data_IF_031608601353
#
_entry.id   IF_031608601353
#
_cell.length_a   1.000
_cell.length_b   1.000
_cell.length_c   1.000
_cell.angle_alpha   90.00
_cell.angle_beta   90.00
_cell.angle_gamma   90.00
#
_symmetry.space_group_name_H-M   'P 1'
#
loop_
_entity.id
_entity.type
_entity.pdbx_description
1 polymer ?
#
# COMPACT_ATOMS: atom_id res chain seq x y z
N UNK A 1 -21.50 -11.79 57.13
CA UNK A 1 -22.11 -12.21 55.78
C UNK A 1 -21.86 -10.84 55.07
N UNK A 2 -21.45 -9.62 55.00
CA UNK A 2 -21.11 -8.88 53.88
C UNK A 2 -20.56 -8.76 52.56
N UNK A 3 -18.84 -9.58 53.58
CA UNK A 3 -18.12 -9.48 52.16
C UNK A 3 -17.85 -10.37 51.56
N UNK A 4 -18.46 -11.58 51.57
CA UNK A 4 -18.41 -12.10 50.27
C UNK A 4 -19.17 -12.10 49.22
N UNK A 5 -20.55 -10.94 49.48
CA UNK A 5 -21.27 -10.52 48.73
C UNK A 5 -20.89 -9.35 47.50
N UNK A 6 -20.26 -8.79 48.67
CA UNK A 6 -19.34 -7.56 47.62
C UNK A 6 -18.02 -8.02 46.47
N UNK A 7 -17.90 -9.40 47.00
CA UNK A 7 -16.84 -10.25 45.85
C UNK A 7 -17.52 -10.59 44.90
N UNK A 8 -18.75 -11.11 45.34
CA UNK A 8 -19.61 -12.29 44.00
C UNK A 8 -20.22 -10.33 43.40
N UNK A 9 -20.22 -9.62 43.27
CA UNK A 9 -20.90 -8.76 42.40
C UNK A 9 -19.79 -7.83 41.64
N UNK A 10 -18.16 -7.41 42.21
CA UNK A 10 -17.27 -7.31 41.69
C UNK A 10 -16.58 -8.04 40.54
N UNK A 11 -16.72 -9.99 40.83
CA UNK A 11 -16.35 -10.26 39.62
C UNK A 11 -17.11 -10.11 38.92
N UNK A 12 -18.76 -10.17 38.65
CA UNK A 12 -19.71 -9.70 37.31
C UNK A 12 -19.31 -8.50 36.50
N UNK A 13 -18.85 -7.39 37.54
CA UNK A 13 -18.53 -6.11 36.88
C UNK A 13 -17.15 -5.94 36.29
N UNK A 14 -16.19 -7.14 36.81
CA UNK A 14 -15.03 -6.65 36.13
C UNK A 14 -14.84 -7.63 35.26
N UNK A 15 -15.74 -9.00 34.87
CA UNK A 15 -15.74 -9.50 33.84
C UNK A 15 -16.26 -8.75 32.59
N UNK A 16 -17.40 -8.15 32.49
CA UNK A 16 -17.84 -7.03 31.50
C UNK A 16 -16.82 -6.34 31.24
N UNK A 17 -16.32 -5.58 32.19
CA UNK A 17 -15.13 -4.79 31.83
C UNK A 17 -13.84 -5.72 30.94
N UNK A 18 -13.40 -6.44 31.48
CA UNK A 18 -12.37 -7.39 30.78
C UNK A 18 -12.59 -7.57 28.99
N UNK A 19 -13.76 -7.68 28.98
CA UNK A 19 -14.76 -7.92 27.46
C UNK A 19 -15.02 -6.62 26.91
N UNK A 20 -14.91 -5.97 27.59
CA UNK A 20 -14.69 -4.35 26.84
C UNK A 20 -13.91 -3.85 26.47
N UNK A 21 -12.30 -4.41 27.13
CA UNK A 21 -11.24 -3.92 27.01
C UNK A 21 -10.47 -4.70 25.72
N UNK A 22 -11.19 -6.11 25.83
CA UNK A 22 -10.73 -6.59 24.76
C UNK A 22 -11.62 -6.37 23.47
N UNK A 23 -12.79 -6.05 23.57
CA UNK A 23 -13.51 -5.36 22.24
C UNK A 23 -12.81 -4.39 21.46
N UNK A 24 -12.17 -3.18 22.91
CA UNK A 24 -11.58 -2.00 22.41
C UNK A 24 -10.37 -2.21 21.37
N UNK A 25 -9.51 -3.36 22.44
CA UNK A 25 -8.23 -3.71 21.73
C UNK A 25 -8.67 -4.86 19.83
N UNK A 26 -9.66 -5.05 19.73
CA UNK A 26 -9.62 -6.16 18.72
C UNK A 26 -10.03 -4.35 17.67
N UNK A 27 -11.34 -3.92 17.61
CA UNK A 27 -11.04 -2.77 17.20
C UNK A 27 -9.79 -1.76 16.92
N UNK A 28 -8.87 -1.97 17.85
CA UNK A 28 -7.39 -0.63 17.24
C UNK A 28 -6.37 -1.80 16.08
N UNK A 29 -7.03 -3.22 16.52
CA UNK A 29 -5.65 -4.49 15.56
C UNK A 29 -6.99 -4.05 14.00
N UNK A 30 -8.13 -4.22 13.99
CA UNK A 30 -9.15 -3.73 12.81
C UNK A 30 -8.24 -2.27 12.07
N UNK A 31 -8.20 -1.75 12.98
CA UNK A 31 -7.50 -0.31 12.31
C UNK A 31 -6.15 -0.48 11.53
N UNK A 32 -6.11 -1.39 10.78
CA UNK A 32 -4.93 -2.07 9.68
C UNK A 32 -4.23 -0.42 9.36
N UNK A 33 -3.04 -0.44 10.06
CA UNK A 33 -2.34 1.35 9.40
C UNK A 33 -1.60 0.74 7.71
N UNK A 34 -2.72 1.03 6.67
CA UNK A 34 -2.51 1.25 5.70
C UNK A 34 -1.64 2.26 5.33
N UNK A 35 -0.51 2.67 5.82
CA UNK A 35 0.63 3.58 5.50
C UNK A 35 0.80 2.94 4.19
N UNK A 36 0.32 3.32 3.28
CA UNK A 36 0.65 2.82 1.61
C UNK A 36 1.76 4.81 1.65
N UNK A 37 2.88 4.40 2.16
CA UNK A 37 3.89 4.92 2.11
C UNK A 37 4.56 5.64 0.89
N UNK A 38 4.12 6.48 -0.11
CA UNK A 38 4.81 6.26 -1.56
C UNK A 38 5.32 4.92 -2.39
N UNK A 39 5.09 5.50 -3.74
CA UNK A 39 5.59 4.68 -5.02
C UNK A 39 6.13 2.99 -4.89
N UNK A 40 5.42 2.15 -4.38
CA UNK A 40 5.37 0.72 -4.01
C UNK A 40 3.83 0.26 -3.75
N UNK A 41 3.58 -0.49 -5.03
CA UNK A 41 2.26 -1.59 -4.74
C UNK A 41 2.80 -2.44 -4.52
N UNK A 42 2.44 -2.55 -3.41
CA UNK A 42 1.96 -4.07 -1.99
C UNK A 42 1.26 -4.78 -2.61
N UNK A 43 1.04 -4.92 -3.55
CA UNK A 43 0.57 -6.78 -3.67
C UNK A 43 1.49 -7.54 -4.00
N UNK A 44 1.07 -8.89 -3.18
CA UNK A 44 1.76 -10.00 -2.57
C UNK A 44 3.12 -10.43 -3.76
N UNK A 45 4.15 -10.60 -3.21
CA UNK A 45 5.11 -11.11 -3.90
C UNK A 45 6.05 -9.93 -4.20
N UNK A 46 5.60 -8.55 -5.14
CA UNK A 46 6.86 -8.03 -5.99
C UNK A 46 7.04 -6.55 -5.54
N UNK A 47 7.78 -6.00 -4.91
CA UNK A 47 7.88 -4.27 -4.78
C UNK A 47 8.51 -3.96 -5.70
N UNK A 48 8.42 -3.75 -6.74
CA UNK A 48 8.54 -3.10 -7.84
C UNK A 48 8.87 -1.60 -7.52
N UNK A 49 9.99 -1.15 -7.57
CA UNK A 49 9.86 0.45 -6.96
C UNK A 49 10.55 1.20 -8.57
N UNK A 50 9.79 2.45 -9.18
CA UNK A 50 9.67 2.74 -10.31
C UNK A 50 10.58 4.10 -10.02
N UNK A 51 11.31 4.58 -11.02
CA UNK A 51 11.30 6.19 -10.12
C UNK A 51 11.10 7.41 -11.26
N UNK A 52 10.89 6.94 -12.84
CA UNK A 52 10.44 8.14 -13.65
C UNK A 52 9.80 7.45 -14.93
N UNK A 53 8.79 8.00 -15.25
CA UNK A 53 8.02 7.64 -16.04
C UNK A 53 8.07 8.74 -17.34
N UNK A 54 7.59 8.60 -18.58
CA UNK A 54 7.28 9.03 -19.54
C UNK A 54 5.65 8.26 -20.17
N UNK A 55 5.03 9.47 -20.64
CA UNK A 55 3.47 9.76 -20.43
C UNK A 55 3.15 9.67 -21.48
N UNK A 56 2.87 9.19 -22.55
CA UNK A 56 2.28 10.12 -24.02
C UNK A 56 0.80 10.27 -23.98
N UNK A 57 0.07 11.17 -24.07
CA UNK A 57 -0.95 12.15 -24.03
C UNK A 57 -1.34 12.29 -25.52
N UNK A 58 -2.81 12.20 -25.34
CA UNK A 58 -3.84 12.09 -26.50
C UNK A 58 -3.40 13.00 -27.74
N UNK A 59 -2.71 13.91 -27.27
CA UNK A 59 -2.63 15.55 -28.27
C UNK A 59 -1.01 15.24 -28.67
N UNK A 60 -0.51 13.68 -28.40
CA UNK A 60 1.05 13.75 -28.48
C UNK A 60 2.10 14.27 -27.83
N UNK A 61 1.30 15.18 -26.87
CA UNK A 61 2.69 15.76 -26.11
C UNK A 61 3.04 14.66 -24.90
N UNK A 62 4.01 14.67 -24.38
CA UNK A 62 4.99 13.48 -23.40
C UNK A 62 5.24 14.17 -21.92
N UNK A 63 4.82 13.81 -21.51
CA UNK A 63 5.02 14.40 -19.76
C UNK A 63 5.47 13.41 -19.48
N UNK A 64 7.00 13.93 -18.78
CA UNK A 64 8.51 13.02 -17.91
C UNK A 64 8.58 13.42 -16.54
N UNK A 65 8.73 12.95 -15.84
CA UNK A 65 9.39 13.07 -14.24
C UNK A 65 9.73 11.83 -13.44
N UNK A 66 10.00 12.18 -12.25
CA UNK A 66 9.93 11.41 -11.04
C UNK A 66 8.64 11.00 -10.33
N UNK A 67 8.72 9.73 -10.27
CA UNK A 67 7.35 9.26 -10.12
C UNK A 67 7.38 9.58 -8.38
N UNK A 68 6.15 10.11 -8.26
CA UNK A 68 6.07 10.00 -6.24
C UNK A 68 5.03 8.84 -5.69
N UNK A 69 4.60 8.52 -7.07
CA UNK A 69 3.39 7.62 -5.79
C UNK A 69 2.95 6.70 -7.40
N UNK A 70 2.64 5.40 -7.98
CA UNK A 70 1.94 5.13 -8.40
C UNK A 70 1.03 3.73 -8.09
N UNK A 71 0.07 3.23 -8.99
CA UNK A 71 -1.13 2.19 -8.84
C UNK A 71 -1.27 1.68 -9.84
N UNK A 72 -1.30 0.52 -9.82
CA UNK A 72 -2.00 -0.93 -10.70
C UNK A 72 -3.16 -0.81 -10.34
N UNK A 73 -4.11 -1.06 -11.28
CA UNK A 73 -5.28 -1.81 -10.49
C UNK A 73 -5.38 -3.11 -11.60
N UNK A 74 -5.31 -3.80 -10.44
CA UNK A 74 -5.86 -5.24 -10.74
C UNK A 74 -6.70 -5.95 -11.68
N UNK A 75 -6.47 -6.43 -12.74
CA UNK A 75 -7.10 -7.30 -14.04
C UNK A 75 -7.98 -5.55 -14.87
N UNK A 76 -6.63 -4.69 -14.83
CA UNK A 76 -7.03 -3.88 -15.89
C UNK A 76 -5.92 -3.20 -16.68
N UNK A 77 -5.69 -2.84 -17.63
CA UNK A 77 -5.27 -2.09 -18.81
C UNK A 77 -4.66 -0.72 -18.25
N UNK A 78 -4.99 -0.42 -17.01
CA UNK A 78 -4.78 1.12 -16.22
C UNK A 78 -3.55 1.07 -15.64
N UNK A 79 -2.74 1.80 -15.69
CA UNK A 79 -2.71 2.59 -14.59
C UNK A 79 -2.62 4.27 -13.53
N UNK A 80 -2.09 4.29 -12.80
CA UNK A 80 -1.87 5.40 -12.12
C UNK A 80 -0.72 6.25 -12.18
N UNK A 81 -0.55 7.71 -12.01
CA UNK A 81 0.90 7.92 -11.81
C UNK A 81 0.56 9.15 -11.31
N UNK A 82 1.95 9.25 -10.49
CA UNK A 82 1.69 10.96 -9.97
C UNK A 82 2.67 11.90 -9.79
N UNK A 83 3.14 12.68 -11.45
CA UNK A 83 4.12 13.58 -11.49
C UNK A 83 3.92 14.99 -11.17
N UNK A 84 4.96 15.25 -10.28
CA UNK A 84 4.99 16.40 -9.76
C UNK A 84 3.56 17.01 -8.89
N UNK A 85 2.85 16.51 -8.55
CA UNK A 85 1.80 16.66 -7.72
C UNK A 85 0.32 16.44 -8.75
N UNK A 86 0.37 15.62 -9.96
CA UNK A 86 -0.68 15.82 -10.38
C UNK A 86 -0.95 14.36 -10.89
N UNK A 87 -1.85 13.36 -11.14
CA UNK A 87 -2.37 12.26 -11.13
C UNK A 87 -2.44 12.05 -12.27
N UNK A 88 -2.22 11.15 -13.05
CA UNK A 88 -2.42 10.94 -14.85
C UNK A 88 -2.74 9.22 -14.66
N UNK A 89 -3.97 9.24 -15.10
CA UNK A 89 -4.47 7.66 -15.51
C UNK A 89 -4.52 7.52 -16.89
N UNK A 90 -4.19 6.17 -17.11
CA UNK A 90 -3.29 5.99 -18.57
C UNK A 90 -3.68 4.11 -18.87
N UNK A 91 -3.87 4.04 -20.05
CA UNK A 91 -3.05 2.74 -20.51
C UNK A 91 -1.92 2.32 -20.05
N UNK A 92 -1.38 0.94 -19.98
CA UNK A 92 -0.07 0.69 -20.28
C UNK A 92 0.80 0.51 -20.92
N UNK A 93 -0.40 0.65 -22.37
CA UNK A 93 0.84 1.06 -24.02
C UNK A 93 0.89 2.24 -24.08
N UNK A 94 0.78 3.49 -23.15
CA UNK A 94 1.09 5.07 -23.15
C UNK A 94 2.20 5.18 -22.76
N UNK A 95 2.60 4.46 -21.64
CA UNK A 95 3.58 4.58 -20.46
C UNK A 95 4.73 3.82 -20.45
N UNK A 96 5.65 4.86 -20.27
CA UNK A 96 7.34 4.02 -19.67
C UNK A 96 7.48 4.07 -18.60
N UNK A 97 8.09 3.11 -17.63
CA UNK A 97 8.22 3.92 -16.08
C UNK A 97 9.77 3.02 -16.37
N UNK A 98 10.81 3.71 -15.38
CA UNK A 98 11.90 3.06 -15.56
C UNK A 98 12.14 2.73 -13.83
N UNK A 99 12.87 1.98 -13.74
CA UNK A 99 13.36 0.76 -12.38
C UNK A 99 14.70 1.52 -12.52
N UNK A 100 15.64 2.01 -11.98
CA UNK A 100 16.66 1.95 -11.37
C UNK A 100 17.23 1.25 -10.53
N UNK A 101 18.22 -0.12 -11.04
CA UNK A 101 18.69 -0.82 -10.04
C UNK A 101 19.83 -0.25 -9.07
N UNK A 102 20.50 0.34 -9.30
CA UNK A 102 21.37 1.15 -8.59
C UNK A 102 20.90 2.23 -7.33
N UNK A 103 19.61 2.55 -7.29
CA UNK A 103 19.38 3.39 -6.07
C UNK A 103 18.73 2.56 -4.59
N UNK A 104 18.84 1.08 -4.31
CA UNK A 104 18.57 0.47 -3.88
C UNK A 104 17.35 -0.49 -3.61
N UNK A 105 18.65 -2.35 -4.54
CA UNK A 105 17.72 -3.25 -4.85
C UNK A 105 17.13 -3.76 -3.47
N UNK A 106 15.53 -3.78 -3.51
CA UNK A 106 15.02 -4.91 -3.05
C UNK A 106 14.26 -5.90 -3.20
N UNK A 107 15.45 -7.00 -3.86
CA UNK A 107 14.74 -8.43 -4.07
C UNK A 107 14.44 -9.01 -5.62
N UNK A 108 14.85 -8.28 -6.65
CA UNK A 108 14.63 -8.66 -8.15
C UNK A 108 16.25 -8.94 -8.29
N UNK A 109 16.38 -10.61 -8.70
CA UNK A 109 17.39 -11.18 -9.84
C UNK A 109 16.71 -10.95 -10.86
N UNK A 110 17.36 -9.73 -11.81
CA UNK A 110 17.01 -9.91 -12.96
C UNK A 110 17.35 -11.00 -13.69
N UNK A 111 16.60 -12.15 -14.01
CA UNK A 111 16.90 -13.13 -15.28
C UNK A 111 17.20 -11.71 -16.72
N UNK A 112 18.53 -12.20 -16.78
CA UNK A 112 19.03 -11.78 -18.34
C UNK A 112 18.37 -11.71 -19.43
N UNK A 113 17.58 -10.61 -20.16
CA UNK A 113 16.43 -10.96 -21.16
C UNK A 113 17.38 -12.13 -22.06
N UNK A 114 16.98 -13.03 -22.17
CA UNK A 114 17.64 -14.28 -23.50
C UNK A 114 17.47 -13.83 -24.73
N UNK A 115 18.78 -13.77 -25.10
CA UNK A 115 19.05 -12.86 -26.54
C UNK A 115 18.08 -13.74 -27.42
N UNK A 116 17.03 -13.63 -28.10
CA UNK A 116 16.64 -14.33 -29.51
C UNK A 116 17.40 -13.70 -31.20
#
# INVERSE_FOLDING_TARGET
MAIVVRRFLGMKTAWKVVLVALLVVLMVIMTGCETTTGNRVTSGKDVQTFTYAYIRLGDKEIVQGYITQWRDYNNSDTIQIMIDGKYYLTHYSCVVMIADPSMGNLGYSYEPLQDD
#
